data_IF_130963724020
#
_entry.id   IF_130963724020
#
_cell.length_a   1.000
_cell.length_b   1.000
_cell.length_c   1.000
_cell.angle_alpha   90.00
_cell.angle_beta   90.00
_cell.angle_gamma   90.00
#
_symmetry.space_group_name_H-M   'P 1'
#
loop_
_entity.id
_entity.type
_entity.pdbx_description
1 polymer ?
#
# COMPACT_ATOMS: atom_id res chain seq x y z
N UNK A 1 -8.98 -18.94 3.58
CA UNK A 1 -8.28 -17.57 4.36
C UNK A 1 -6.89 -17.30 3.66
N UNK A 2 -6.23 -18.27 3.79
CA UNK A 2 -4.47 -17.74 3.36
C UNK A 2 -4.63 -16.91 1.98
N UNK A 3 -5.87 -18.00 0.65
CA UNK A 3 -4.97 -16.82 -0.79
C UNK A 3 -5.97 -15.80 -0.66
N UNK A 4 -7.07 -15.11 0.30
CA UNK A 4 -7.27 -14.16 0.36
C UNK A 4 -6.06 -12.86 1.07
N UNK A 5 -5.64 -13.32 2.32
CA UNK A 5 -4.48 -12.67 3.00
C UNK A 5 -3.55 -12.76 1.80
N UNK A 6 -3.31 -13.70 1.09
CA UNK A 6 -2.02 -13.34 0.06
C UNK A 6 -2.17 -12.53 -0.95
N UNK A 7 -3.59 -12.05 -1.49
CA UNK A 7 -4.30 -11.35 -2.15
C UNK A 7 -4.44 -9.95 -1.82
N UNK A 8 -4.55 -10.46 -0.53
CA UNK A 8 -4.37 -8.50 0.24
C UNK A 8 -2.42 -7.88 0.54
N UNK A 9 -1.66 -8.94 0.55
CA UNK A 9 -0.35 -8.81 0.28
C UNK A 9 0.06 -7.97 -0.88
N UNK A 10 -0.45 -9.24 -1.88
CA UNK A 10 -0.07 -8.72 -3.14
C UNK A 10 -0.75 -7.34 -3.66
N UNK A 11 -1.43 -6.75 -3.14
CA UNK A 11 -1.79 -5.45 -3.49
C UNK A 11 -1.06 -4.52 -2.51
N UNK A 12 -0.70 -4.85 -1.56
CA UNK A 12 0.23 -4.01 -0.87
C UNK A 12 1.54 -4.15 -0.96
N UNK A 13 2.31 -4.69 -1.79
CA UNK A 13 3.25 -5.04 -2.68
C UNK A 13 3.41 -3.88 -3.48
N UNK A 14 1.89 -4.37 -4.29
CA UNK A 14 1.34 -3.08 -5.71
C UNK A 14 1.89 -1.72 -5.27
N UNK A 15 1.35 -1.71 -3.89
CA UNK A 15 1.41 0.33 -3.67
C UNK A 15 2.71 0.22 -2.92
N UNK A 16 3.36 -0.40 -2.61
CA UNK A 16 4.33 -0.18 -2.17
C UNK A 16 5.65 -0.33 -3.77
N UNK A 17 4.99 -0.72 -4.62
CA UNK A 17 6.38 -0.34 -5.55
C UNK A 17 5.79 0.76 -6.65
N UNK A 18 4.25 1.10 -6.23
CA UNK A 18 4.02 2.58 -6.75
C UNK A 18 4.80 3.83 -6.10
N UNK A 19 4.59 3.87 -4.58
CA UNK A 19 5.65 4.72 -3.90
C UNK A 19 6.87 5.10 -4.01
N UNK A 20 7.61 3.90 -4.34
CA UNK A 20 8.98 3.91 -4.68
C UNK A 20 9.44 4.54 -6.04
N UNK A 21 8.31 4.37 -7.22
CA UNK A 21 8.18 4.97 -8.67
C UNK A 21 7.93 6.21 -8.99
N UNK A 22 6.90 6.67 -7.74
CA UNK A 22 5.77 7.83 -8.49
C UNK A 22 7.34 9.14 -8.28
N UNK A 23 7.57 8.82 -7.35
CA UNK A 23 8.86 10.24 -7.54
C UNK A 23 9.59 10.54 -9.38
N UNK A 24 9.61 9.38 -9.93
CA UNK A 24 10.05 9.18 -11.18
C UNK A 24 9.46 9.15 -12.16
N UNK A 25 8.16 9.30 -11.99
CA UNK A 25 7.18 9.51 -12.95
C UNK A 25 7.03 11.40 -13.30
N UNK A 26 7.55 12.22 -12.70
CA UNK A 26 7.64 13.40 -12.64
C UNK A 26 8.32 14.09 -13.69
N UNK A 27 7.34 14.71 -14.68
CA UNK A 27 7.79 15.14 -15.78
C UNK A 27 8.70 16.16 -14.93
N UNK A 28 9.99 16.68 -15.96
CA UNK A 28 11.50 17.42 -16.34
C UNK A 28 10.81 18.75 -16.12
N UNK A 29 11.09 19.56 -15.10
CA UNK A 29 10.90 20.90 -14.71
C UNK A 29 10.72 22.14 -15.80
N UNK A 30 11.54 22.03 -16.73
CA UNK A 30 11.30 22.52 -18.39
C UNK A 30 10.17 22.33 -19.05
N UNK A 31 9.40 21.09 -18.40
CA UNK A 31 7.89 20.94 -19.29
C UNK A 31 6.85 21.84 -18.51
N UNK A 32 7.37 22.68 -17.48
CA UNK A 32 6.72 22.97 -16.52
C UNK A 32 7.21 24.85 -17.04
N UNK A 33 7.93 25.25 -17.97
CA UNK A 33 8.07 26.21 -17.84
C UNK A 33 9.35 26.99 -17.54
N UNK A 34 9.70 26.43 -16.69
CA UNK A 34 10.70 26.43 -15.31
C UNK A 34 11.72 27.05 -15.33
N UNK A 35 12.78 27.20 -16.63
CA UNK A 35 14.07 27.60 -17.19
C UNK A 35 13.22 29.26 -17.86
N UNK A 36 12.48 29.46 -17.93
CA UNK A 36 11.96 30.82 -18.51
C UNK A 36 12.16 32.13 -17.57
N UNK A 37 12.50 33.04 -18.28
CA UNK A 37 12.64 33.96 -17.87
C UNK A 37 11.38 34.73 -17.18
N UNK A 38 11.41 35.34 -16.18
CA UNK A 38 10.50 36.46 -15.68
C UNK A 38 9.41 36.25 -15.02
N UNK A 39 8.15 36.46 -15.38
CA UNK A 39 7.04 36.01 -14.73
C UNK A 39 6.06 34.39 -15.10
N UNK A 40 6.69 34.21 -16.23
CA UNK A 40 6.14 32.92 -16.93
C UNK A 40 6.74 31.39 -15.92
N UNK A 41 8.67 32.16 -16.21
CA UNK A 41 9.75 31.12 -15.09
C UNK A 41 9.53 31.02 -13.94
N UNK A 42 8.53 32.26 -13.25
CA UNK A 42 8.15 32.08 -11.85
C UNK A 42 7.29 31.19 -11.38
N UNK A 43 6.24 31.53 -12.26
CA UNK A 43 4.97 30.79 -12.61
C UNK A 43 5.35 28.65 -12.66
N UNK A 44 6.24 28.86 -13.90
CA UNK A 44 7.09 27.39 -14.04
C UNK A 44 7.31 26.63 -12.95
N UNK A 45 8.42 27.28 -12.13
CA UNK A 45 8.76 26.70 -10.66
C UNK A 45 7.59 26.74 -9.41
N UNK A 46 6.80 27.41 -9.50
CA UNK A 46 5.99 27.25 -8.41
C UNK A 46 4.67 26.09 -9.00
N UNK A 47 4.59 25.37 -10.47
CA UNK A 47 4.22 24.41 -10.92
C UNK A 47 4.69 23.37 -10.53
N UNK A 48 5.80 23.04 -10.84
CA UNK A 48 6.72 22.38 -10.66
C UNK A 48 6.64 21.91 -8.94
N UNK A 49 7.22 23.05 -8.33
CA UNK A 49 7.04 22.85 -6.73
C UNK A 49 6.26 22.02 -5.90
N UNK A 50 4.96 22.48 -6.62
CA UNK A 50 3.63 21.93 -6.36
C UNK A 50 2.84 20.61 -7.13
N UNK A 51 3.64 20.38 -7.94
CA UNK A 51 3.45 19.08 -8.45
C UNK A 51 4.43 18.23 -7.92
N UNK A 52 5.69 18.44 -7.72
CA UNK A 52 6.52 17.17 -7.09
C UNK A 52 5.87 16.89 -5.50
N UNK A 53 5.18 18.12 -4.92
CA UNK A 53 5.19 17.96 -3.53
C UNK A 53 3.83 17.37 -3.53
N UNK A 54 2.33 17.49 -4.47
CA UNK A 54 1.57 16.06 -4.74
C UNK A 54 1.55 15.22 -5.10
N UNK A 55 3.17 14.62 -5.67
CA UNK A 55 3.66 13.58 -6.13
C UNK A 55 4.33 12.30 -4.89
N UNK A 56 4.58 13.23 -4.02
CA UNK A 56 5.39 13.16 -2.74
C UNK A 56 4.42 12.62 -1.96
N UNK A 57 3.36 13.45 -1.79
CA UNK A 57 2.08 13.19 -0.82
C UNK A 57 1.04 12.06 -1.68
N UNK A 58 1.03 11.77 -2.63
CA UNK A 58 0.74 10.55 -3.37
C UNK A 58 1.27 9.79 -2.85
N UNK A 59 2.98 9.65 -2.78
CA UNK A 59 3.54 8.63 -2.53
C UNK A 59 3.21 7.68 -1.19
N UNK A 60 3.25 8.65 -0.17
CA UNK A 60 3.32 8.47 1.32
C UNK A 60 2.08 8.11 1.58
N UNK A 61 0.85 8.58 0.77
CA UNK A 61 -0.80 8.03 0.92
C UNK A 61 -0.58 6.23 0.46
N UNK A 62 0.17 5.88 -0.69
CA UNK A 62 0.07 4.82 -1.49
C UNK A 62 0.83 3.75 -0.27
N UNK A 63 2.33 4.51 0.16
CA UNK A 63 3.12 3.58 1.30
C UNK A 63 2.32 3.63 2.91
N UNK A 64 1.22 4.20 3.30
CA UNK A 64 0.09 4.01 3.93
C UNK A 64 -1.09 3.25 4.37
N UNK A 65 -1.49 3.40 2.58
CA UNK A 65 -2.48 2.15 2.21
C UNK A 65 -1.93 0.74 2.33
N UNK A 66 -0.63 0.07 1.94
CA UNK A 66 0.32 -0.55 1.72
C UNK A 66 0.70 -1.55 2.94
N UNK A 67 0.47 -0.59 4.26
CA UNK A 67 1.13 -0.89 5.36
C UNK A 67 -0.35 -1.48 6.20
N UNK A 68 -1.53 -0.42 6.09
CA UNK A 68 -2.72 -1.08 6.37
C UNK A 68 -3.39 -2.23 5.61
N UNK A 69 -3.08 -2.67 4.56
CA UNK A 69 -3.49 -3.41 3.50
C UNK A 69 -2.78 -4.95 4.52
N UNK A 70 -1.19 -4.86 4.35
CA UNK A 70 -0.59 -5.98 5.31
C UNK A 70 -1.10 -6.14 6.70
N UNK A 71 -1.48 -5.09 7.76
CA UNK A 71 -1.81 -5.29 8.94
C UNK A 71 -3.20 -6.25 8.96
N UNK A 72 -3.95 -5.88 7.66
CA UNK A 72 -4.97 -6.69 7.33
C UNK A 72 -4.98 -7.79 6.81
N UNK A 73 -4.17 -8.60 6.41
CA UNK A 73 -3.52 -10.32 5.97
C UNK A 73 -3.17 -10.30 7.14
N UNK A 74 -2.29 -9.87 8.09
CA UNK A 74 -1.81 -10.17 9.13
C UNK A 74 -3.26 -10.93 9.78
N UNK A 75 -4.07 -10.12 10.23
CA UNK A 75 -5.70 -10.24 11.10
C UNK A 75 -6.25 -11.34 10.61
N UNK A 76 -6.16 -11.59 8.97
CA UNK A 76 -6.94 -12.49 8.32
C UNK A 76 -6.46 -14.02 8.52
N UNK A 77 -4.92 -13.69 8.60
CA UNK A 77 -4.35 -15.35 8.99
C UNK A 77 -4.23 -15.15 10.36
N UNK A 78 -4.41 -14.47 11.34
CA UNK A 78 -4.51 -14.78 12.54
C UNK A 78 -6.09 -15.14 12.83
N UNK A 79 -7.61 -14.62 12.43
CA UNK A 79 -8.46 -15.25 12.62
C UNK A 79 -8.61 -16.56 11.58
N UNK A 80 -7.93 -16.75 10.70
CA UNK A 80 -8.31 -18.46 10.13
C UNK A 80 -7.18 -19.40 10.82
N UNK A 81 -6.13 -18.89 12.10
CA UNK A 81 -5.44 -19.96 12.76
C UNK A 81 -6.45 -20.24 13.92
N UNK A 82 -7.43 -19.02 14.17
CA UNK A 82 -8.04 -19.24 15.63
C UNK A 82 -8.97 -20.31 15.02
N UNK A 83 -9.56 -20.13 14.10
CA UNK A 83 -10.50 -20.78 13.81
C UNK A 83 -10.38 -22.65 13.45
N UNK A 84 -8.64 -23.03 12.81
CA UNK A 84 -8.31 -24.44 12.91
C UNK A 84 -8.25 -24.72 14.00
N UNK A 85 -7.68 -23.77 15.09
CA UNK A 85 -7.60 -24.56 16.65
C UNK A 85 -8.23 -24.47 17.24
N UNK A 86 -9.27 -24.07 16.80
CA UNK A 86 -10.95 -24.17 17.74
C UNK A 86 -11.27 -25.52 17.02
N UNK A 87 -11.52 -25.87 15.77
CA UNK A 87 -11.80 -26.78 14.88
C UNK A 87 -11.18 -28.54 15.63
N UNK A 88 -10.03 -27.85 15.59
CA UNK A 88 -8.95 -29.17 15.87
C UNK A 88 -9.29 -29.55 17.77
N UNK A 89 -9.86 -28.89 18.30
CA UNK A 89 -9.85 -28.62 20.07
C UNK A 89 -11.41 -29.16 19.91
N UNK A 90 -12.20 -29.19 19.34
CA UNK A 90 -13.58 -29.53 19.15
C UNK A 90 -13.39 -30.90 18.44
N UNK A 91 -12.97 -31.77 17.44
CA UNK A 91 -12.86 -32.69 16.73
C UNK A 91 -11.99 -33.68 18.00
N UNK A 92 -11.01 -33.29 18.69
CA UNK A 92 -10.30 -33.80 19.64
C UNK A 92 -11.11 -34.56 20.97
N UNK A 93 -12.02 -33.41 21.12
CA UNK A 93 -13.38 -33.67 22.17
C UNK A 93 -14.18 -34.19 21.71
N UNK A 94 -14.55 -34.17 20.91
CA UNK A 94 -15.65 -35.10 19.87
C UNK A 94 -14.83 -36.91 19.93
N UNK A 95 -14.09 -37.01 19.64
CA UNK A 95 -13.28 -38.18 19.53
C UNK A 95 -12.63 -39.12 20.44
N UNK A 96 -13.31 -38.24 21.75
CA UNK A 96 -12.46 -38.84 22.94
C UNK A 96 -14.30 -39.14 24.15
N UNK A 97 -15.03 -38.54 23.08
CA UNK A 97 -16.40 -38.59 24.09
C UNK A 97 -16.90 -40.09 23.11
N UNK A 98 -16.60 -40.23 22.53
CA UNK A 98 -16.88 -41.83 21.78
C UNK A 98 -16.75 -43.29 22.28
N UNK A 99 -15.28 -42.92 23.27
CA UNK A 99 -14.70 -43.92 23.56
C UNK A 99 -15.70 -43.98 25.56
#
# INVERSE_FOLDING_TARGET
MDRLADQIDHAAAALTTMDRRMPNLAPAAVAFGADDAGRPGRIGRALYAGWTAVLAARAREAADAADRLSEMAGAVRSGARHYADTDETVRRRLLRGQQ
#
